data_IF_299069623083
#
_entry.id   IF_299069623083
#
_cell.length_a   1.000
_cell.length_b   1.000
_cell.length_c   1.000
_cell.angle_alpha   90.00
_cell.angle_beta   90.00
_cell.angle_gamma   90.00
#
_symmetry.space_group_name_H-M   'P 1'
#
loop_
_entity.id
_entity.type
_entity.pdbx_description
1 polymer ?
#
# COMPACT_ATOMS: atom_id res chain seq x y z
N UNK A 1 8.38 -19.34 -6.25
CA UNK A 1 7.96 -19.40 -4.75
C UNK A 1 8.22 -20.30 -4.15
N UNK A 2 8.31 -20.45 -3.14
CA UNK A 2 8.63 -21.29 -1.98
C UNK A 2 7.20 -21.80 -1.64
N UNK A 3 7.45 -23.12 -1.03
CA UNK A 3 6.16 -23.56 -0.57
C UNK A 3 5.58 -23.73 0.88
N UNK A 4 5.02 -23.21 1.39
CA UNK A 4 4.67 -23.12 2.47
C UNK A 4 3.55 -24.72 3.09
N UNK A 5 4.45 -25.12 4.55
CA UNK A 5 3.33 -26.05 4.89
C UNK A 5 3.19 -25.78 6.41
N UNK A 6 2.07 -25.94 6.61
CA UNK A 6 1.72 -25.70 8.34
C UNK A 6 1.13 -26.94 8.64
N UNK A 7 2.15 -28.05 9.65
CA UNK A 7 1.50 -29.46 10.39
C UNK A 7 1.14 -29.14 11.88
N UNK A 8 0.29 -29.60 11.97
CA UNK A 8 -0.23 -29.94 13.33
C UNK A 8 -0.35 -31.23 13.81
N UNK A 9 0.84 -31.86 14.83
CA UNK A 9 0.72 -33.05 15.11
C UNK A 9 0.25 -33.51 16.54
N UNK A 10 0.12 -34.14 17.28
CA UNK A 10 -0.01 -34.51 18.40
C UNK A 10 1.29 -33.60 19.67
N UNK A 11 2.42 -33.71 19.01
CA UNK A 11 3.43 -33.15 20.13
C UNK A 11 3.79 -31.65 19.59
N UNK A 12 2.53 -31.29 18.45
CA UNK A 12 3.05 -29.76 18.32
C UNK A 12 2.84 -29.16 17.11
N UNK A 13 3.45 -27.98 16.81
CA UNK A 13 2.55 -27.87 15.40
C UNK A 13 4.26 -27.23 14.58
N UNK A 14 4.43 -27.37 13.17
CA UNK A 14 5.50 -27.22 12.39
C UNK A 14 4.86 -26.25 11.47
N UNK A 15 5.58 -25.26 10.88
CA UNK A 15 5.31 -24.61 9.82
C UNK A 15 6.79 -23.89 9.47
N UNK A 16 6.60 -24.43 7.84
CA UNK A 16 7.93 -24.03 7.19
C UNK A 16 7.47 -22.83 5.96
N UNK A 17 8.05 -21.90 5.94
CA UNK A 17 7.97 -20.94 4.44
C UNK A 17 9.14 -20.73 3.95
N UNK A 18 9.01 -19.64 2.94
CA UNK A 18 9.94 -19.10 2.03
C UNK A 18 10.17 -17.92 2.07
N UNK A 19 8.79 -17.08 2.05
CA UNK A 19 8.62 -16.22 2.04
C UNK A 19 7.94 -15.15 3.42
N UNK A 20 8.05 -14.13 4.12
CA UNK A 20 7.94 -13.84 5.37
C UNK A 20 6.32 -13.54 5.54
N UNK A 21 5.52 -13.29 4.69
CA UNK A 21 3.98 -12.90 4.78
C UNK A 21 3.42 -14.24 5.04
N UNK A 22 4.38 -15.44 4.56
CA UNK A 22 4.07 -16.94 4.45
C UNK A 22 3.89 -17.49 6.10
N UNK A 23 4.06 -16.81 7.03
CA UNK A 23 4.16 -16.93 8.91
C UNK A 23 2.89 -16.66 8.86
N UNK A 24 1.95 -15.44 8.65
CA UNK A 24 1.07 -14.82 8.62
C UNK A 24 -0.17 -16.10 8.20
N UNK A 25 0.42 -16.08 6.77
CA UNK A 25 -0.77 -17.47 5.94
C UNK A 25 -0.80 -18.57 6.66
N UNK A 26 0.11 -18.95 7.30
CA UNK A 26 -0.01 -20.42 8.32
C UNK A 26 -0.63 -19.86 9.44
N UNK A 27 -0.34 -19.04 10.05
CA UNK A 27 -1.36 -18.79 11.02
C UNK A 27 -2.66 -18.63 11.29
N UNK A 28 -3.32 -18.19 9.74
CA UNK A 28 -4.31 -18.16 9.71
C UNK A 28 -5.19 -19.58 9.29
N UNK A 29 -4.19 -20.70 8.82
CA UNK A 29 -4.03 -21.97 8.54
C UNK A 29 -4.53 -23.16 9.52
N UNK A 30 -3.61 -22.42 10.52
CA UNK A 30 -3.62 -23.31 11.79
C UNK A 30 -4.70 -22.97 12.46
N UNK A 31 -5.04 -21.51 12.54
CA UNK A 31 -6.87 -21.08 13.00
C UNK A 31 -7.58 -21.98 12.89
N UNK A 32 -8.22 -22.05 11.31
CA UNK A 32 -8.88 -22.61 10.89
C UNK A 32 -9.27 -24.06 11.07
N UNK A 33 -7.79 -24.91 11.13
CA UNK A 33 -7.76 -25.92 11.41
C UNK A 33 -7.73 -26.62 12.66
N UNK A 34 -7.85 -25.92 13.73
CA UNK A 34 -7.07 -25.69 15.27
C UNK A 34 -7.83 -26.90 15.94
N UNK A 35 -9.20 -26.89 15.52
CA UNK A 35 -10.13 -28.39 16.03
C UNK A 35 -10.04 -29.46 16.13
N UNK A 36 -8.96 -29.55 14.38
CA UNK A 36 -8.63 -31.12 14.28
C UNK A 36 -7.69 -31.27 15.21
N UNK A 37 -7.76 -32.75 15.51
CA UNK A 37 -6.51 -33.71 16.12
C UNK A 37 -5.09 -33.22 15.23
N UNK A 38 -5.01 -33.69 14.04
CA UNK A 38 -3.88 -33.77 13.29
C UNK A 38 -4.25 -32.98 11.71
N UNK A 39 -3.61 -32.44 11.33
CA UNK A 39 -3.43 -31.47 9.96
C UNK A 39 -2.26 -31.54 8.93
N UNK A 40 -1.82 -31.45 7.60
CA UNK A 40 -0.69 -31.38 6.90
C UNK A 40 -1.12 -30.34 5.90
N UNK A 41 -1.38 -28.76 5.75
CA UNK A 41 -1.54 -28.10 4.45
C UNK A 41 -0.11 -27.80 3.65
N UNK A 42 -0.22 -28.11 2.79
CA UNK A 42 0.73 -27.35 1.88
C UNK A 42 0.31 -26.40 0.68
N UNK A 43 0.97 -25.00 0.55
CA UNK A 43 0.13 -24.34 -0.39
C UNK A 43 1.73 -23.50 -0.98
N UNK A 44 1.72 -23.31 -2.63
CA UNK A 44 2.54 -22.83 -3.83
C UNK A 44 2.00 -22.04 -4.00
N UNK A 45 2.52 -20.71 -4.02
CA UNK A 45 1.98 -19.05 -4.57
C UNK A 45 2.40 -19.53 -6.29
N UNK A 46 0.85 -19.26 -6.74
CA UNK A 46 0.83 -19.48 -8.68
C UNK A 46 1.38 -18.28 -9.01
N UNK A 47 1.60 -17.26 -8.40
CA UNK A 47 2.45 -15.93 -8.32
C UNK A 47 3.46 -15.56 -7.26
N UNK A 48 4.35 -15.21 -7.69
CA UNK A 48 5.52 -14.30 -6.77
C UNK A 48 4.89 -12.74 -5.89
N UNK A 49 3.99 -12.11 -6.82
CA UNK A 49 3.85 -11.27 -6.33
C UNK A 49 2.05 -10.81 -6.65
N UNK A 50 1.22 -10.99 -5.49
CA UNK A 50 -0.13 -11.20 -5.09
C UNK A 50 -0.61 -9.92 -4.35
N UNK A 51 -1.44 -8.86 -4.48
CA UNK A 51 -1.61 -8.18 -3.64
C UNK A 51 -3.08 -7.02 -4.35
N UNK A 52 -3.21 -6.04 -3.19
CA UNK A 52 -4.55 -5.20 -3.37
C UNK A 52 -3.72 -3.76 -3.62
N UNK A 53 -4.76 -3.08 -4.45
CA UNK A 53 -4.77 -1.34 -4.30
C UNK A 53 -6.03 -0.98 -3.65
N UNK A 54 -5.90 0.23 -2.84
CA UNK A 54 -6.34 0.92 -1.70
C UNK A 54 -6.47 2.00 -2.22
N UNK A 55 -7.61 2.60 -2.75
CA UNK A 55 -7.65 4.16 -3.21
C UNK A 55 -8.21 5.27 -2.37
N UNK A 56 -6.92 5.87 -1.77
CA UNK A 56 -6.81 6.32 -0.73
C UNK A 56 -6.96 8.00 -0.99
N UNK A 57 -7.53 8.37 -2.42
CA UNK A 57 -8.04 9.45 -2.92
C UNK A 57 -9.39 10.20 -3.37
N UNK A 58 -9.92 9.18 -4.06
CA UNK A 58 -11.53 9.47 -4.77
C UNK A 58 -12.43 9.47 -3.85
N UNK A 59 -12.67 8.27 -2.65
CA UNK A 59 -13.64 8.27 -2.33
C UNK A 59 -13.09 8.88 -0.73
N UNK A 60 -12.60 8.29 -0.03
CA UNK A 60 -11.67 8.71 0.58
C UNK A 60 -10.60 8.37 1.28
N UNK A 61 -9.64 9.27 2.38
CA UNK A 61 -8.66 9.22 2.87
C UNK A 61 -8.49 8.04 4.26
N UNK A 62 -8.41 6.77 3.99
CA UNK A 62 -8.14 6.10 5.17
C UNK A 62 -7.75 5.92 6.54
N UNK A 63 -7.59 6.55 7.01
CA UNK A 63 -7.05 6.43 8.34
C UNK A 63 -6.19 4.96 8.87
N UNK A 64 -4.68 5.56 8.91
CA UNK A 64 -3.61 4.85 9.29
C UNK A 64 -3.63 3.61 9.93
N UNK A 65 -5.03 3.31 11.15
CA UNK A 65 -5.24 2.01 11.83
C UNK A 65 -6.21 1.37 10.74
N UNK A 66 -6.83 1.58 9.90
CA UNK A 66 -7.75 1.52 8.73
C UNK A 66 -6.81 0.33 7.93
N UNK A 67 -5.73 0.88 7.24
CA UNK A 67 -4.76 0.35 6.42
C UNK A 67 -4.10 -0.68 7.53
N UNK A 68 -3.65 -0.65 8.46
CA UNK A 68 -3.14 -1.44 9.33
C UNK A 68 -3.92 -2.25 9.18
N UNK A 69 -5.33 -2.58 9.76
CA UNK A 69 -6.35 -3.42 9.87
C UNK A 69 -6.11 -4.60 8.45
N UNK A 70 -6.45 -3.80 7.18
CA UNK A 70 -6.32 -4.26 5.78
C UNK A 70 -4.85 -5.05 6.05
N UNK A 71 -3.95 -4.74 5.92
CA UNK A 71 -2.36 -5.14 6.03
C UNK A 71 -2.42 -6.22 6.65
N UNK A 72 -2.93 -6.68 7.91
CA UNK A 72 -2.69 -7.56 8.77
C UNK A 72 -3.82 -8.59 8.32
N UNK A 73 -5.05 -8.47 7.14
CA UNK A 73 -6.24 -9.27 6.44
C UNK A 73 -5.27 -9.64 5.31
N UNK A 74 -4.81 -8.81 4.53
CA UNK A 74 -3.59 -9.58 3.72
C UNK A 74 -2.70 -10.11 4.09
N UNK A 75 -1.85 -10.34 5.12
CA UNK A 75 -0.85 -10.97 5.08
C UNK A 75 -1.63 -12.81 5.80
N UNK A 76 -2.89 -12.37 6.28
CA UNK A 76 -3.58 -13.95 6.92
C UNK A 76 -3.44 -14.66 5.20
N UNK A 77 -3.90 -13.67 4.29
CA UNK A 77 -4.38 -14.22 3.04
C UNK A 77 -3.38 -14.56 2.41
N UNK A 78 -1.77 -14.25 3.02
CA UNK A 78 -0.52 -14.50 2.08
C UNK A 78 -0.77 -13.37 0.75
N UNK A 79 -0.78 -12.26 0.49
CA UNK A 79 -1.00 -11.41 -0.31
C UNK A 79 0.52 -10.76 0.37
N UNK A 80 1.42 -10.17 -0.51
CA UNK A 80 2.78 -9.75 -0.41
C UNK A 80 3.09 -8.03 -0.98
N UNK A 81 1.56 -7.51 -1.86
CA UNK A 81 1.77 -6.25 -2.18
C UNK A 81 0.80 -5.46 -1.71
N UNK A 82 1.03 -4.34 -1.64
CA UNK A 82 -0.03 -3.04 -1.06
C UNK A 82 -0.20 -2.08 -1.99
N UNK A 83 -0.68 -1.90 -2.71
CA UNK A 83 -0.68 -0.84 -3.61
C UNK A 83 -1.34 0.32 -2.78
N UNK A 84 -1.01 1.77 -2.68
CA UNK A 84 -1.72 2.93 -2.33
C UNK A 84 -1.92 4.19 -3.34
N UNK A 85 -2.57 3.88 -4.14
CA UNK A 85 -3.37 5.27 -5.18
C UNK A 85 -3.96 6.16 -4.20
N UNK A 86 -3.03 7.34 -4.84
CA UNK A 86 -3.22 8.47 -4.46
C UNK A 86 -2.89 9.48 -5.61
N UNK A 87 -3.66 10.37 -5.36
CA UNK A 87 -3.39 11.95 -6.18
C UNK A 87 -2.52 12.98 -5.82
N UNK A 88 -3.79 13.37 -4.80
CA UNK A 88 -3.17 14.90 -4.09
C UNK A 88 -2.89 14.31 -2.41
N UNK A 89 -2.88 13.14 -1.99
CA UNK A 89 -3.47 12.97 -0.53
C UNK A 89 -2.21 12.02 0.42
N UNK A 90 -1.21 13.20 0.06
CA UNK A 90 0.09 12.90 0.88
C UNK A 90 0.78 14.11 0.74
N UNK A 91 1.35 14.45 1.98
CA UNK A 91 2.51 15.74 2.03
C UNK A 91 3.53 15.70 1.05
N UNK A 92 3.60 17.04 0.18
CA UNK A 92 4.91 17.21 -0.51
C UNK A 92 5.27 18.59 0.15
N UNK A 93 6.74 18.30 0.49
CA UNK A 93 7.64 19.79 0.87
C UNK A 93 7.23 21.13 0.26
N UNK A 94 6.98 22.08 0.26
CA UNK A 94 7.44 23.41 -0.16
C UNK A 94 5.49 23.76 -0.89
N UNK A 95 5.02 22.36 -0.88
CA UNK A 95 3.69 22.56 -1.52
C UNK A 95 1.57 22.53 -0.50
N UNK A 96 2.33 23.55 0.27
CA UNK A 96 1.31 23.38 1.29
C UNK A 96 -0.31 22.97 0.31
N UNK A 97 -0.89 23.63 -0.72
CA UNK A 97 -2.07 23.48 -1.55
C UNK A 97 -2.11 21.99 -2.03
N UNK A 98 -1.22 20.96 -2.10
CA UNK A 98 -1.18 20.01 -2.52
C UNK A 98 -1.84 18.97 -1.41
N UNK A 99 -2.90 18.31 -1.60
CA UNK A 99 -3.72 17.85 -0.52
C UNK A 99 -4.04 18.76 0.15
N UNK A 100 -4.23 19.58 0.15
CA UNK A 100 -5.05 20.63 1.15
C UNK A 100 -6.34 20.06 1.63
N UNK A 101 -7.02 20.19 2.79
CA UNK A 101 -8.26 19.94 3.05
C UNK A 101 -8.40 18.49 2.73
N UNK A 102 -7.56 17.83 2.38
CA UNK A 102 -7.87 16.10 2.17
C UNK A 102 -7.68 15.03 2.86
N UNK A 103 -7.07 15.41 3.86
CA UNK A 103 -6.98 14.61 5.21
C UNK A 103 -5.39 13.42 4.54
N UNK A 104 -5.01 14.31 3.91
CA UNK A 104 -3.64 13.78 3.41
C UNK A 104 -2.38 13.06 4.35
N UNK A 105 -1.97 12.15 3.94
CA UNK A 105 -0.95 11.28 5.20
C UNK A 105 0.57 12.37 5.48
N UNK A 106 0.87 12.01 6.41
CA UNK A 106 2.42 13.00 6.85
C UNK A 106 3.48 12.21 6.18
N UNK A 107 4.54 12.49 5.94
CA UNK A 107 5.53 11.54 5.54
C UNK A 107 5.92 10.19 7.06
N UNK A 108 5.55 10.76 8.01
CA UNK A 108 5.92 10.24 9.54
C UNK A 108 4.62 8.81 9.17
N UNK A 109 3.58 9.19 8.74
CA UNK A 109 2.23 8.23 8.94
C UNK A 109 2.45 7.15 7.68
N UNK A 110 3.23 7.95 6.62
CA UNK A 110 3.58 6.81 5.46
C UNK A 110 4.94 6.03 5.59
N UNK A 111 5.68 6.53 6.40
CA UNK A 111 7.13 5.25 7.38
C UNK A 111 6.68 4.64 8.03
N UNK A 112 5.59 4.81 9.24
CA UNK A 112 5.18 4.06 9.57
C UNK A 112 3.96 2.86 9.37
N UNK A 113 3.77 3.30 8.08
CA UNK A 113 2.57 2.37 7.60
C UNK A 113 3.69 1.32 6.98
N UNK A 114 4.35 1.85 6.22
CA UNK A 114 5.56 1.04 5.23
C UNK A 114 6.08 -0.11 6.37
N UNK A 115 7.21 0.62 7.24
CA UNK A 115 7.43 -0.36 8.30
C UNK A 115 6.50 -0.90 8.93
N UNK A 116 5.07 -1.12 8.88
CA UNK A 116 4.24 -2.18 9.94
C UNK A 116 3.97 -2.80 8.54
N UNK A 117 3.78 -2.81 6.87
CA UNK A 117 3.95 -3.30 6.13
C UNK A 117 4.78 -4.71 5.84
N UNK A 118 6.23 -3.50 5.84
CA UNK A 118 7.13 -5.01 6.20
C UNK A 118 7.36 -5.76 7.17
N UNK A 119 6.95 -5.27 8.22
CA UNK A 119 6.99 -6.41 9.25
C UNK A 119 6.00 -7.45 9.42
N UNK A 120 5.20 -7.11 8.03
CA UNK A 120 4.45 -8.12 8.01
C UNK A 120 4.56 -9.27 6.41
N UNK A 121 5.72 -8.72 5.74
CA UNK A 121 6.37 -9.22 4.64
C UNK A 121 5.44 -8.62 3.67
N UNK A 122 5.04 -7.41 3.55
CA UNK A 122 4.24 -7.16 2.82
C UNK A 122 4.72 -6.02 1.98
N UNK A 123 5.14 -5.55 0.77
CA UNK A 123 5.85 -4.30 0.22
C UNK A 123 4.48 -3.59 -0.07
N UNK A 124 5.01 -2.73 0.65
CA UNK A 124 4.11 -0.93 0.24
C UNK A 124 4.23 -0.03 -0.58
N UNK A 125 3.61 -0.45 -1.77
CA UNK A 125 3.85 0.27 -3.57
C UNK A 125 2.80 1.83 -3.12
N UNK A 126 3.79 3.25 -3.31
CA UNK A 126 2.75 3.99 -3.95
C UNK A 126 2.99 3.96 -5.25
N UNK A 127 1.12 4.51 -5.96
CA UNK A 127 0.38 4.40 -6.80
C UNK A 127 0.43 5.72 -7.44
N UNK A 128 0.95 6.91 -7.39
CA UNK A 128 0.72 8.36 -7.52
C UNK A 128 0.37 8.32 -8.82
N UNK A 129 -0.34 9.55 -9.27
CA UNK A 129 -0.93 10.20 -10.51
C UNK A 129 0.08 10.95 -10.92
N UNK A 130 0.69 11.66 -11.96
CA UNK A 130 1.66 12.08 -12.49
C UNK A 130 0.82 13.48 -13.38
N UNK A 131 1.28 13.32 -14.28
CA UNK A 131 0.23 14.30 -15.42
C UNK A 131 -1.03 14.55 -15.36
N UNK A 132 -2.01 13.68 -15.13
CA UNK A 132 -3.11 13.65 -14.86
C UNK A 132 -3.76 13.25 -13.53
N UNK A 133 -5.62 13.08 -13.27
CA UNK A 133 -6.02 12.85 -12.29
C UNK A 133 -5.77 13.56 -11.23
N UNK A 134 -5.51 15.51 -11.27
CA UNK A 134 -4.80 16.09 -10.36
C UNK A 134 -5.98 17.32 -10.55
N UNK A 135 -7.60 16.92 -10.24
CA UNK A 135 -8.32 17.95 -10.29
C UNK A 135 -8.41 18.86 -8.96
N UNK A 136 -8.12 17.99 -7.82
CA UNK A 136 -8.28 18.32 -6.38
C UNK A 136 -7.13 19.16 -5.95
N UNK A 137 -5.84 19.20 -6.71
CA UNK A 137 -4.30 19.96 -6.33
C UNK A 137 -4.71 20.85 -7.40
N UNK A 138 -5.33 21.10 -8.65
CA UNK A 138 -5.19 21.95 -9.27
C UNK A 138 -6.44 22.87 -9.46
N UNK A 139 -7.34 22.84 -8.49
CA UNK A 139 -8.23 23.52 -8.25
C UNK A 139 -8.02 24.97 -7.62
N UNK A 140 -6.63 24.60 -7.25
CA UNK A 140 -6.66 25.84 -6.44
C UNK A 140 -5.59 26.79 -7.09
N UNK A 141 -6.07 28.18 -6.68
CA UNK A 141 -5.04 29.10 -7.40
C UNK A 141 -3.72 29.19 -7.65
N UNK A 142 -3.10 28.46 -6.89
CA UNK A 142 -1.67 28.37 -6.58
C UNK A 142 -0.48 27.47 -7.55
N UNK A 143 -1.82 26.35 -8.05
CA UNK A 143 -1.30 25.60 -8.89
C UNK A 143 -1.72 26.07 -10.43
N UNK A 144 -2.43 27.18 -10.77
CA UNK A 144 -3.23 27.10 -11.67
C UNK A 144 -2.15 27.49 -12.61
N UNK A 145 -0.95 28.40 -12.68
CA UNK A 145 0.21 28.02 -13.60
C UNK A 145 0.50 26.76 -14.50
N UNK A 146 -0.02 25.85 -13.85
CA UNK A 146 0.55 24.26 -14.01
C UNK A 146 -0.08 23.64 -15.32
N UNK A 147 -1.75 24.30 -14.94
CA UNK A 147 -2.72 23.54 -15.68
C UNK A 147 -2.67 23.55 -17.35
N UNK A 148 -2.87 22.49 -18.28
CA UNK A 148 -3.16 22.52 -19.32
C UNK A 148 -5.07 22.37 -19.09
N UNK A 149 -5.59 21.61 -18.23
CA UNK A 149 -7.06 21.76 -17.82
C UNK A 149 -7.09 21.12 -16.71
N UNK A 150 -8.28 21.23 -16.11
CA UNK A 150 -8.86 20.90 -14.49
C UNK A 150 -8.31 19.78 -14.02
N UNK A 151 -8.06 19.04 -14.61
CA UNK A 151 -7.48 17.72 -13.97
C UNK A 151 -5.87 16.83 -14.50
N UNK A 152 -5.77 18.15 -15.73
CA UNK A 152 -4.24 17.90 -16.39
C UNK A 152 -3.41 18.65 -16.33
N UNK A 153 -2.30 18.48 -15.83
CA UNK A 153 -0.86 19.52 -15.89
C UNK A 153 -0.59 19.62 -17.35
N UNK A 154 0.34 20.41 -17.59
CA UNK A 154 0.10 21.64 -18.96
C UNK A 154 2.31 20.62 -19.28
N UNK A 155 1.96 19.51 -20.29
CA UNK A 155 3.16 19.30 -20.92
C UNK A 155 4.16 20.09 -21.67
N UNK A 156 5.62 19.82 -21.68
CA UNK A 156 6.61 20.33 -21.98
C UNK A 156 6.75 21.63 -21.56
N UNK A 157 6.65 21.73 -19.90
CA UNK A 157 7.03 23.26 -19.52
C UNK A 157 7.95 22.67 -18.44
N UNK A 158 8.46 23.29 -18.38
CA UNK A 158 9.41 22.90 -17.50
C UNK A 158 9.42 23.12 -15.81
N UNK A 159 8.08 24.18 -15.31
CA UNK A 159 7.54 23.99 -14.14
C UNK A 159 6.94 23.33 -14.05
N UNK A 160 5.99 22.53 -14.48
CA UNK A 160 5.59 21.34 -14.91
C UNK A 160 6.81 20.06 -13.89
N UNK A 161 7.54 19.97 -14.96
CA UNK A 161 8.88 18.87 -14.64
C UNK A 161 9.28 19.04 -13.40
N UNK A 162 9.46 20.29 -12.86
CA UNK A 162 10.15 21.11 -11.56
C UNK A 162 9.32 20.48 -10.51
N UNK A 163 7.76 20.80 -10.69
CA UNK A 163 7.11 20.18 -9.72
C UNK A 163 6.53 18.39 -9.76
N UNK A 164 6.80 17.75 -10.58
CA UNK A 164 6.82 16.37 -10.78
C UNK A 164 8.19 15.91 -10.13
N UNK A 165 9.05 16.24 -10.05
CA UNK A 165 10.18 16.10 -9.17
C UNK A 165 10.05 16.05 -7.80
N UNK A 166 9.42 16.97 -7.77
CA UNK A 166 9.01 17.20 -5.65
C UNK A 166 8.10 16.59 -5.42
N UNK A 167 6.86 16.38 -5.94
CA UNK A 167 5.84 15.05 -5.46
C UNK A 167 6.26 13.67 -5.96
N UNK A 168 7.32 13.02 -6.82
CA UNK A 168 7.83 12.08 -6.91
C UNK A 168 8.98 11.82 -6.05
N UNK A 169 9.89 12.49 -5.77
CA UNK A 169 10.50 12.73 -4.77
C UNK A 169 10.10 12.72 -3.33
N UNK A 170 8.84 13.10 -2.72
CA UNK A 170 8.26 13.06 -1.36
C UNK A 170 7.75 11.80 -1.27
N UNK A 171 7.26 10.65 -2.59
CA UNK A 171 6.51 9.62 -2.56
C UNK A 171 7.61 8.30 -2.36
N UNK A 172 8.94 8.65 -2.84
CA UNK A 172 10.19 7.55 -3.33
C UNK A 172 10.88 7.76 -1.57
#
# INVERSE_FOLDING_TARGET
GGCLRAEKRADGVVVTWAEPVQVYRALSLLRQHWAEDAFCIEETPCFETTGMMFDVSRNAVLQPDTLRFFLRKMAMMGLNLGMMYTEDTYEVPGQPYFGYQRGRYSTDELRALDDYADMLGIELCPCIQTLGHLNRALHWPALAHLKDNEEVLLADDAQTYAFLEEFIAAAA
#
